data_IF_266733126481
#
_entry.id   IF_266733126481
#
_cell.length_a   1.000
_cell.length_b   1.000
_cell.length_c   1.000
_cell.angle_alpha   90.00
_cell.angle_beta   90.00
_cell.angle_gamma   90.00
#
_symmetry.space_group_name_H-M   'P 1'
#
loop_
_entity.id
_entity.type
_entity.pdbx_description
1 polymer ?
#
# COMPACT_ATOMS: atom_id res chain seq x y z
N UNK A 1 14.36 -58.38 -30.28
CA UNK A 1 15.87 -57.82 -29.79
C UNK A 1 15.90 -55.92 -30.08
N UNK A 2 16.13 -55.15 -29.81
CA UNK A 2 17.09 -55.37 -28.32
C UNK A 2 16.63 -53.32 -28.12
N UNK A 3 15.80 -53.65 -26.15
CA UNK A 3 15.06 -52.70 -25.60
C UNK A 3 16.46 -51.30 -25.05
N UNK A 4 16.62 -50.05 -25.37
CA UNK A 4 17.25 -49.41 -25.06
C UNK A 4 17.12 -48.11 -23.91
N UNK A 5 16.64 -47.96 -22.79
CA UNK A 5 16.31 -47.43 -21.47
C UNK A 5 17.08 -46.56 -21.02
N UNK A 6 17.38 -45.38 -21.29
CA UNK A 6 18.28 -43.92 -20.88
C UNK A 6 17.55 -43.94 -19.40
N UNK A 7 18.03 -44.04 -18.64
CA UNK A 7 17.80 -43.40 -17.14
C UNK A 7 18.37 -42.68 -16.86
N UNK A 8 17.86 -40.82 -16.80
CA UNK A 8 18.99 -39.76 -16.48
C UNK A 8 18.54 -39.53 -15.07
N UNK A 9 19.78 -39.65 -14.15
CA UNK A 9 19.07 -39.37 -12.90
C UNK A 9 19.53 -37.78 -12.71
N UNK A 10 17.83 -36.90 -12.03
CA UNK A 10 18.62 -36.01 -11.72
C UNK A 10 18.60 -36.05 -10.34
N UNK A 11 19.45 -35.18 -9.73
CA UNK A 11 19.94 -35.04 -8.19
C UNK A 11 19.54 -33.31 -7.79
N UNK A 12 18.59 -33.50 -7.40
CA UNK A 12 17.75 -32.44 -7.24
C UNK A 12 18.35 -31.64 -5.76
N UNK A 13 19.34 -31.12 -5.88
CA UNK A 13 20.00 -30.66 -4.37
C UNK A 13 19.20 -29.54 -3.50
N UNK A 14 18.64 -30.00 -2.92
CA UNK A 14 17.52 -28.91 -1.74
C UNK A 14 18.06 -28.25 -0.84
N UNK A 15 18.56 -27.09 -1.56
CA UNK A 15 19.05 -25.93 -0.52
C UNK A 15 18.48 -25.43 0.49
N UNK A 16 17.95 -25.79 1.89
CA UNK A 16 17.23 -25.06 2.79
C UNK A 16 17.26 -24.06 3.20
N UNK A 17 16.99 -23.11 3.08
CA UNK A 17 16.81 -21.72 3.78
C UNK A 17 15.71 -21.57 4.59
N UNK A 18 16.82 -21.64 6.30
CA UNK A 18 16.71 -21.39 7.52
C UNK A 18 16.57 -19.45 7.47
N UNK A 19 15.61 -18.87 7.70
CA UNK A 19 16.02 -17.77 7.99
C UNK A 19 14.60 -17.94 9.90
N UNK A 20 15.83 -17.25 10.37
CA UNK A 20 15.45 -17.05 11.86
C UNK A 20 14.64 -15.81 12.22
N UNK A 21 13.28 -15.92 12.57
CA UNK A 21 12.72 -14.36 12.84
C UNK A 21 12.90 -14.63 14.14
N UNK A 22 13.80 -13.44 14.66
CA UNK A 22 13.93 -13.20 15.85
C UNK A 22 12.97 -12.04 16.07
N UNK A 23 11.60 -12.63 16.73
CA UNK A 23 10.60 -11.11 17.08
C UNK A 23 11.03 -10.78 18.07
N UNK A 24 11.51 -9.47 18.24
CA UNK A 24 11.59 -8.49 18.99
C UNK A 24 10.14 -8.46 19.69
N UNK A 25 9.75 -7.98 20.72
CA UNK A 25 8.97 -7.87 21.33
C UNK A 25 9.02 -6.61 21.77
N UNK A 26 7.89 -5.57 21.47
CA UNK A 26 8.03 -3.96 21.39
C UNK A 26 7.31 -3.68 22.97
N UNK A 27 7.83 -2.58 23.36
CA UNK A 27 8.01 -1.91 24.99
C UNK A 27 6.22 -1.71 25.07
N UNK A 28 5.61 -2.07 26.53
CA UNK A 28 4.23 -2.04 26.68
C UNK A 28 3.60 -0.37 26.73
N UNK A 29 4.50 0.75 26.14
CA UNK A 29 3.80 1.94 26.94
C UNK A 29 3.44 2.90 24.95
N UNK A 30 3.10 2.35 24.29
CA UNK A 30 2.39 2.90 23.15
C UNK A 30 0.89 3.12 23.79
N UNK A 31 0.60 4.44 23.53
CA UNK A 31 -1.09 4.28 23.71
C UNK A 31 -1.72 3.74 22.57
N UNK A 32 -2.77 2.81 22.81
CA UNK A 32 -3.43 2.50 21.54
C UNK A 32 -3.94 3.36 20.66
N UNK A 33 -4.13 3.22 19.54
CA UNK A 33 -4.10 3.73 18.41
C UNK A 33 -5.81 3.24 18.58
N UNK A 34 -6.61 4.06 19.11
CA UNK A 34 -7.90 3.96 18.99
C UNK A 34 -8.58 5.64 18.21
N UNK A 35 -9.25 5.63 17.42
CA UNK A 35 -9.82 6.37 16.40
C UNK A 35 -10.30 6.43 15.10
N UNK A 36 -11.28 5.86 14.81
CA UNK A 36 -12.20 5.91 13.42
C UNK A 36 -11.79 6.40 12.49
N UNK A 37 -11.55 5.46 11.45
CA UNK A 37 -12.21 5.79 10.30
C UNK A 37 -11.18 6.59 9.35
N UNK A 38 -10.25 6.90 9.20
CA UNK A 38 -9.09 7.29 8.06
C UNK A 38 -8.68 6.48 7.15
N UNK A 39 -10.29 6.77 6.32
CA UNK A 39 -9.94 6.31 4.79
C UNK A 39 -9.31 7.33 3.98
N UNK A 40 -8.00 7.36 4.11
CA UNK A 40 -7.31 8.20 3.58
C UNK A 40 -6.73 7.73 2.58
N UNK A 41 -7.66 7.29 1.48
CA UNK A 41 -6.89 7.82 0.22
C UNK A 41 -6.17 8.13 -0.06
N UNK A 42 -5.11 8.57 -0.20
CA UNK A 42 -3.99 9.67 -0.72
C UNK A 42 -4.22 9.43 -2.23
N UNK A 43 -5.08 10.32 -2.70
CA UNK A 43 -4.75 10.27 -3.96
C UNK A 43 -3.60 10.15 -4.70
N UNK A 44 -2.92 9.23 -5.08
CA UNK A 44 -1.48 8.67 -5.29
C UNK A 44 -0.69 9.13 -4.57
N UNK A 45 -0.14 8.06 -3.82
CA UNK A 45 1.47 8.30 -3.48
C UNK A 45 2.77 8.29 -4.28
N UNK A 46 3.44 8.32 -4.02
CA UNK A 46 4.99 9.01 -4.90
C UNK A 46 4.82 8.10 -6.11
N UNK A 47 4.25 7.11 -6.31
CA UNK A 47 4.58 6.62 -7.59
C UNK A 47 3.54 7.14 -8.55
N UNK A 48 2.10 7.41 -8.65
CA UNK A 48 1.34 8.24 -9.36
C UNK A 48 1.81 9.39 -9.35
N UNK A 49 2.84 10.37 -9.16
CA UNK A 49 3.90 10.96 -9.58
C UNK A 49 4.84 11.03 -10.65
N UNK A 50 5.54 9.78 -10.17
CA UNK A 50 6.43 9.13 -11.44
C UNK A 50 5.16 8.96 -12.74
N UNK A 51 4.12 8.41 -12.40
CA UNK A 51 3.09 8.46 -14.06
C UNK A 51 3.40 9.57 -14.78
N UNK A 52 3.28 10.36 -13.97
CA UNK A 52 2.88 12.34 -14.44
C UNK A 52 4.26 12.70 -15.02
N UNK A 53 5.38 12.27 -14.97
CA UNK A 53 6.86 12.41 -15.25
C UNK A 53 7.44 11.68 -16.03
N UNK A 54 6.83 11.00 -16.73
CA UNK A 54 7.46 9.64 -17.54
C UNK A 54 8.16 10.70 -18.46
N UNK A 55 7.44 11.14 -19.28
CA UNK A 55 7.88 11.93 -20.74
C UNK A 55 9.18 12.85 -20.37
N UNK A 56 9.04 13.50 -18.97
CA UNK A 56 9.76 14.05 -18.53
C UNK A 56 11.54 13.40 -18.28
N UNK A 57 11.59 12.18 -18.49
CA UNK A 57 12.62 11.07 -17.77
C UNK A 57 13.78 10.76 -19.47
N UNK A 58 13.09 11.10 -20.57
CA UNK A 58 13.33 10.83 -21.58
C UNK A 58 13.73 9.39 -21.67
N UNK A 59 13.20 8.05 -21.02
CA UNK A 59 13.89 6.49 -21.11
C UNK A 59 14.65 6.21 -21.64
N UNK A 60 15.37 5.41 -21.89
CA UNK A 60 15.98 4.41 -22.73
C UNK A 60 15.04 3.26 -22.97
N UNK A 61 15.18 2.25 -23.92
CA UNK A 61 14.17 1.53 -24.09
C UNK A 61 14.35 0.03 -23.45
N UNK A 62 15.63 0.29 -22.62
CA UNK A 62 15.68 -0.74 -21.30
C UNK A 62 15.20 -0.44 -19.71
N UNK A 63 14.73 1.31 -19.86
CA UNK A 63 14.20 1.79 -18.43
C UNK A 63 13.04 1.87 -18.75
N UNK A 64 12.55 2.39 -19.99
CA UNK A 64 11.06 1.68 -20.51
C UNK A 64 10.43 0.64 -19.76
N UNK A 65 12.04 -0.07 -20.61
CA UNK A 65 10.99 -1.92 -20.21
C UNK A 65 10.68 -2.25 -18.62
N UNK A 66 11.55 -1.81 -18.04
CA UNK A 66 11.67 -1.46 -16.01
C UNK A 66 10.56 -0.43 -15.73
N UNK A 67 10.35 0.05 -16.41
CA UNK A 67 9.09 1.41 -15.99
C UNK A 67 7.85 0.61 -16.44
N UNK A 68 7.60 -0.16 -17.59
CA UNK A 68 6.08 -0.74 -17.97
C UNK A 68 5.83 -1.76 -17.08
N UNK A 69 7.41 -2.76 -16.49
CA UNK A 69 6.70 -3.62 -15.71
C UNK A 69 6.52 -3.30 -14.25
N UNK A 70 7.41 -2.02 -14.04
CA UNK A 70 6.63 -1.76 -12.36
C UNK A 70 5.12 -0.97 -12.59
N UNK A 71 4.69 -0.63 -13.66
CA UNK A 71 3.67 0.42 -14.11
C UNK A 71 2.69 -0.93 -13.86
N UNK A 72 2.80 -2.51 -14.76
CA UNK A 72 2.05 -3.38 -14.79
C UNK A 72 2.08 -4.18 -13.33
N UNK A 73 2.88 -4.66 -12.46
CA UNK A 73 3.03 -4.82 -11.13
C UNK A 73 1.74 -3.90 -10.29
N UNK A 74 2.10 -2.77 -10.52
CA UNK A 74 1.19 -1.53 -9.89
C UNK A 74 -0.43 -1.67 -10.09
N UNK A 75 -0.53 -2.31 -11.53
CA UNK A 75 -1.54 -2.18 -11.47
C UNK A 75 -2.82 -3.84 -11.25
N UNK A 76 -1.72 -4.73 -11.67
CA UNK A 76 -2.13 -5.93 -11.09
C UNK A 76 -2.40 -5.95 -9.66
N UNK A 77 -1.37 -5.17 -8.83
CA UNK A 77 -1.58 -5.17 -6.93
C UNK A 77 -2.65 -4.72 -6.99
N UNK A 78 -2.94 -3.23 -7.51
CA UNK A 78 -3.88 -2.81 -7.23
C UNK A 78 -5.16 -3.20 -7.10
N UNK A 79 -5.71 -4.28 -8.52
CA UNK A 79 -6.62 -4.82 -8.66
C UNK A 79 -7.04 -6.05 -7.57
N UNK A 80 -5.69 -7.08 -7.61
CA UNK A 80 -5.83 -7.63 -6.13
C UNK A 80 -6.51 -7.06 -4.72
N UNK A 81 -5.87 -5.80 -4.50
CA UNK A 81 -6.18 -5.01 -3.19
C UNK A 81 -7.84 -5.15 -3.29
N UNK A 82 -7.99 -4.16 -4.87
CA UNK A 82 -9.58 -4.52 -5.15
C UNK A 82 -10.37 -5.53 -4.74
N UNK A 83 -10.29 -6.43 -5.13
CA UNK A 83 -10.69 -7.59 -4.81
C UNK A 83 -10.73 -7.62 -3.52
N UNK A 84 -9.82 -7.46 -2.55
CA UNK A 84 -9.33 -8.20 -1.31
C UNK A 84 -10.41 -7.08 -0.20
N UNK A 85 -10.65 -6.05 -1.06
CA UNK A 85 -11.75 -4.88 -0.31
C UNK A 85 -13.03 -5.18 -0.46
N UNK A 86 -13.35 -6.11 -2.10
CA UNK A 86 -14.88 -6.38 -2.16
C UNK A 86 -15.08 -7.82 -1.28
N UNK A 87 -14.18 -8.75 -1.31
CA UNK A 87 -14.34 -9.98 -0.24
C UNK A 87 -15.11 -9.22 0.72
N UNK A 88 -14.10 -8.52 1.58
CA UNK A 88 -14.16 -7.98 3.25
C UNK A 88 -15.45 -7.73 3.07
N UNK A 89 -15.69 -6.86 2.07
CA UNK A 89 -17.41 -6.10 1.78
C UNK A 89 -18.20 -7.15 1.78
N UNK A 90 -17.96 -8.20 0.91
CA UNK A 90 -19.07 -8.79 0.60
C UNK A 90 -19.70 -9.81 2.47
N UNK A 91 -18.37 -10.02 2.86
CA UNK A 91 -18.63 -10.84 4.49
C UNK A 91 -19.23 -9.98 5.12
N UNK A 92 -18.65 -8.79 5.52
CA UNK A 92 -19.49 -7.62 6.28
C UNK A 92 -20.74 -7.95 6.04
N UNK A 93 -21.35 -7.69 4.62
CA UNK A 93 -23.09 -7.55 4.44
C UNK A 93 -23.31 -8.99 4.65
N UNK A 94 -22.93 -10.40 4.50
CA UNK A 94 -23.07 -11.36 5.11
C UNK A 94 -23.31 -11.43 6.58
N UNK A 95 -22.42 -10.83 7.06
CA UNK A 95 -22.67 -10.69 9.17
C UNK A 95 -23.95 -9.77 9.29
N UNK A 96 -24.39 -8.82 8.83
CA UNK A 96 -25.41 -7.96 8.91
C UNK A 96 -26.63 -8.45 8.64
N UNK A 97 -26.56 -9.72 8.09
CA UNK A 97 -27.90 -10.76 7.98
C UNK A 97 -28.64 -11.46 8.88
N UNK A 98 -27.33 -11.67 10.33
CA UNK A 98 -27.15 -12.57 11.31
C UNK A 98 -27.70 -11.66 12.33
N UNK A 99 -28.18 -12.63 13.32
CA UNK A 99 -29.15 -12.01 14.60
C UNK A 99 -27.61 -12.10 15.50
N UNK A 100 -26.89 -12.48 15.43
CA UNK A 100 -25.63 -12.62 16.60
C UNK A 100 -24.32 -12.18 15.41
N UNK A 101 -23.70 -10.54 15.36
CA UNK A 101 -22.12 -10.51 14.21
C UNK A 101 -20.91 -11.54 14.93
N UNK A 102 -20.57 -12.33 14.30
CA UNK A 102 -19.06 -13.01 14.42
C UNK A 102 -18.08 -12.01 14.28
N UNK A 103 -17.54 -11.22 15.50
CA UNK A 103 -16.52 -10.70 15.45
C UNK A 103 -15.11 -10.99 15.21
N UNK A 104 -15.02 -12.44 15.29
CA UNK A 104 -13.65 -13.12 15.48
C UNK A 104 -13.86 -13.32 14.01
N UNK A 105 -14.35 -13.71 13.40
CA UNK A 105 -14.82 -14.15 11.97
C UNK A 105 -14.36 -12.35 11.01
N UNK A 106 -15.09 -11.66 11.53
CA UNK A 106 -14.83 -10.36 10.90
C UNK A 106 -13.08 -10.13 10.88
N UNK A 107 -12.72 -10.11 12.54
CA UNK A 107 -11.74 -9.25 12.85
C UNK A 107 -10.39 -10.67 11.91
N UNK A 108 -10.55 -11.51 11.87
CA UNK A 108 -9.75 -12.70 11.22
C UNK A 108 -9.30 -12.13 9.89
N UNK A 109 -10.79 -12.16 8.94
CA UNK A 109 -10.61 -11.75 7.63
C UNK A 109 -10.27 -10.70 7.56
N UNK A 110 -10.47 -9.47 8.02
CA UNK A 110 -10.08 -8.21 7.82
C UNK A 110 -7.83 -8.48 8.21
N UNK A 111 -7.81 -9.32 9.33
CA UNK A 111 -6.01 -9.29 9.42
C UNK A 111 -5.46 -9.81 8.46
N UNK A 112 -5.68 -10.93 7.70
CA UNK A 112 -5.50 -12.03 6.62
C UNK A 112 -6.09 -10.98 5.56
N UNK A 113 -6.46 -10.21 4.99
CA UNK A 113 -6.30 -9.01 4.50
C UNK A 113 -5.10 -8.12 4.18
N UNK A 114 -5.18 -7.18 5.18
CA UNK A 114 -4.16 -6.77 5.71
C UNK A 114 -2.97 -6.89 5.47
N UNK A 115 -2.49 -7.95 5.79
CA UNK A 115 -1.08 -8.80 5.51
C UNK A 115 -0.70 -9.07 3.53
N UNK A 116 -1.86 -9.59 3.45
CA UNK A 116 -2.36 -9.68 1.87
C UNK A 116 -1.57 -8.62 1.21
N UNK A 117 -2.58 -7.60 1.76
CA UNK A 117 -2.41 -6.27 1.07
C UNK A 117 -0.83 -5.21 1.24
N UNK A 118 -0.66 -6.08 2.43
CA UNK A 118 0.96 -5.49 2.84
C UNK A 118 1.71 -6.05 1.71
N UNK A 119 1.83 -7.21 1.31
CA UNK A 119 2.82 -7.49 0.68
C UNK A 119 2.47 -6.99 -0.92
N UNK A 120 1.46 -6.99 -0.97
CA UNK A 120 0.95 -6.34 -2.71
C UNK A 120 1.46 -4.82 -3.02
N UNK A 121 1.59 -3.91 -1.42
CA UNK A 121 1.90 -2.95 -1.63
C UNK A 121 3.79 -2.94 -1.48
N UNK A 122 4.04 -3.82 -0.75
CA UNK A 122 5.83 -3.75 -1.02
C UNK A 122 6.17 -4.42 -2.28
N UNK A 123 5.56 -5.40 -2.77
CA UNK A 123 5.81 -5.66 -4.28
C UNK A 123 5.56 -4.47 -5.47
N UNK A 124 4.62 -3.70 -5.23
CA UNK A 124 4.76 -2.37 -5.98
C UNK A 124 5.65 -1.41 -5.67
N UNK A 125 5.83 -1.40 -4.23
CA UNK A 125 7.32 -0.14 -3.84
C UNK A 125 8.82 -1.06 -4.42
N UNK A 126 9.34 -1.88 -4.40
CA UNK A 126 10.44 -2.82 -4.78
C UNK A 126 10.26 -2.36 -6.21
N UNK A 127 9.30 -2.71 -6.94
CA UNK A 127 9.21 -2.82 -8.38
C UNK A 127 9.48 -0.66 -9.33
N UNK A 128 9.04 -0.37 -7.79
CA UNK A 128 9.40 1.26 -8.54
C UNK A 128 10.85 1.84 -7.94
N UNK A 129 11.44 1.01 -6.92
CA UNK A 129 12.75 1.64 -6.13
C UNK A 129 13.52 1.09 -7.39
N UNK A 130 13.61 -0.42 -7.91
CA UNK A 130 14.15 -1.07 -8.73
C UNK A 130 13.98 -0.37 -9.99
N UNK A 131 12.98 0.51 -10.37
CA UNK A 131 13.18 1.25 -11.84
C UNK A 131 14.06 2.55 -11.19
N UNK A 132 13.50 3.02 -9.85
CA UNK A 132 14.22 4.70 -10.09
C UNK A 132 15.64 4.05 -9.73
N UNK A 133 16.43 3.17 -8.99
CA UNK A 133 17.94 2.69 -9.26
C UNK A 133 18.05 2.21 -10.01
N UNK A 134 17.67 1.89 -11.79
CA UNK A 134 17.86 2.22 -12.85
C UNK A 134 18.40 3.39 -13.93
N UNK A 135 18.09 4.19 -12.91
CA UNK A 135 18.01 5.85 -13.52
C UNK A 135 19.27 6.60 -12.99
N UNK A 136 19.73 7.31 -14.29
CA UNK A 136 20.89 8.12 -14.49
C UNK A 136 21.05 9.59 -13.22
N UNK A 137 21.75 10.30 -12.97
CA UNK A 137 21.50 11.28 -12.03
C UNK A 137 20.92 12.82 -12.48
N UNK A 138 21.18 12.70 -13.80
CA UNK A 138 19.92 13.77 -14.71
C UNK A 138 18.66 13.30 -14.31
N UNK A 139 18.14 12.13 -14.63
CA UNK A 139 16.85 11.36 -14.49
C UNK A 139 16.54 11.28 -13.15
N UNK A 140 17.30 11.43 -11.95
CA UNK A 140 16.67 11.14 -10.28
C UNK A 140 16.80 12.35 -10.24
N UNK A 141 17.58 13.73 -10.84
CA UNK A 141 17.35 14.71 -10.47
C UNK A 141 15.31 15.32 -10.68
N UNK A 142 15.49 15.52 -11.82
CA UNK A 142 14.20 15.45 -12.41
C UNK A 142 12.94 14.93 -11.61
N UNK A 143 13.15 13.21 -11.11
CA UNK A 143 12.21 12.36 -9.96
C UNK A 143 12.15 13.30 -8.86
N UNK A 144 13.38 13.23 -8.10
CA UNK A 144 13.69 14.10 -6.76
C UNK A 144 12.94 15.46 -6.79
N UNK A 145 13.00 16.48 -7.39
CA UNK A 145 12.33 17.74 -7.86
C UNK A 145 10.54 17.83 -7.84
N UNK A 146 10.48 16.93 -8.72
CA UNK A 146 8.70 16.21 -8.54
C UNK A 146 8.07 16.00 -7.59
N UNK A 147 9.34 14.77 -6.58
CA UNK A 147 8.48 14.86 -5.55
C UNK A 147 8.54 15.21 -4.52
N UNK A 148 9.87 16.44 -4.02
CA UNK A 148 9.83 17.69 -3.57
C UNK A 148 8.66 18.60 -3.66
N UNK A 149 8.32 18.90 -4.85
CA UNK A 149 7.16 19.91 -5.16
C UNK A 149 5.94 18.59 -4.90
N UNK A 150 5.86 17.71 -5.19
CA UNK A 150 4.35 16.62 -4.32
C UNK A 150 4.50 17.14 -2.85
N UNK A 151 5.35 16.81 -2.60
CA UNK A 151 6.27 17.13 -0.66
C UNK A 151 4.82 18.60 -0.48
N UNK A 152 5.72 19.37 -0.64
CA UNK A 152 5.01 20.83 -0.55
C UNK A 152 3.45 20.74 -1.01
N UNK A 153 3.34 20.68 -1.79
CA UNK A 153 1.68 20.59 -2.43
C UNK A 153 0.26 19.72 -1.20
N UNK A 154 1.31 18.58 -0.90
CA UNK A 154 0.45 17.26 0.52
C UNK A 154 0.82 18.44 1.99
N UNK A 155 1.78 19.46 2.11
CA UNK A 155 1.58 19.90 3.18
C UNK A 155 0.96 21.41 3.26
N UNK A 156 1.08 21.82 2.69
CA UNK A 156 0.07 23.33 1.80
C UNK A 156 -1.43 22.62 1.95
N UNK A 157 -1.94 21.13 1.44
CA UNK A 157 -3.31 20.63 1.60
C UNK A 157 -3.56 20.09 3.19
N UNK A 158 -2.33 19.55 3.78
CA UNK A 158 -2.40 19.21 5.74
C UNK A 158 -3.13 20.56 6.35
N UNK A 159 -2.11 21.55 6.15
CA UNK A 159 -2.60 22.98 6.72
C UNK A 159 -3.96 23.34 6.69
N UNK A 160 -4.07 23.77 5.07
CA UNK A 160 -5.43 24.05 5.02
C UNK A 160 -6.53 23.23 5.58
N UNK A 161 -6.59 21.51 5.46
CA UNK A 161 -7.37 20.63 6.34
C UNK A 161 -7.30 21.34 8.22
N UNK A 162 -6.57 21.33 8.19
CA UNK A 162 -6.21 21.28 9.86
C UNK A 162 -7.11 23.01 10.05
N UNK A 163 -6.43 24.09 9.17
CA UNK A 163 -7.54 25.03 9.73
C UNK A 163 -8.86 25.12 9.22
N UNK A 164 -9.24 24.36 8.28
CA UNK A 164 -10.73 23.92 8.11
C UNK A 164 -11.31 23.22 9.24
N UNK A 165 -10.80 21.89 10.18
CA UNK A 165 -11.28 21.36 11.01
C UNK A 165 -11.26 22.48 11.88
N UNK A 166 -10.55 23.41 12.38
CA UNK A 166 -10.07 24.46 13.24
C UNK A 166 -12.20 25.34 13.49
N UNK A 167 -11.42 25.95 12.28
CA UNK A 167 -13.25 26.74 11.73
C UNK A 167 -14.11 25.61 12.13
N UNK A 168 -14.42 24.79 11.52
CA UNK A 168 -15.64 23.63 11.55
C UNK A 168 -15.98 23.54 13.85
N UNK A 169 -14.70 23.05 13.76
CA UNK A 169 -14.86 23.33 15.97
C UNK A 169 -15.02 24.76 16.53
N UNK A 170 -14.54 25.31 16.04
CA UNK A 170 -14.90 26.77 16.49
C UNK A 170 -16.28 26.75 16.86
N UNK A 171 -16.60 27.33 15.20
CA UNK A 171 -18.32 27.30 14.80
C UNK A 171 -19.28 26.37 15.59
N UNK A 172 -18.89 25.12 15.72
CA UNK A 172 -19.35 23.97 16.38
C UNK A 172 -19.81 24.41 17.84
N UNK A 173 -18.63 24.82 18.77
CA UNK A 173 -18.56 25.60 20.05
C UNK A 173 -19.44 26.33 20.55
N UNK A 174 -19.89 27.47 19.42
CA UNK A 174 -20.58 28.98 19.39
C UNK A 174 -22.14 28.79 18.99
N UNK A 175 -22.26 27.21 18.32
CA UNK A 175 -23.77 26.77 18.06
C UNK A 175 -24.63 25.84 19.29
N UNK A 176 -23.51 25.60 20.80
CA UNK A 176 -24.21 25.11 21.42
C UNK A 176 -25.68 25.60 22.14
N UNK A 177 -26.93 25.39 22.43
CA UNK A 177 -27.75 25.89 22.85
C UNK A 177 -27.24 26.09 24.43
N UNK A 178 -27.23 27.49 25.21
CA UNK A 178 -27.29 27.72 26.47
C UNK A 178 -28.19 27.29 27.52
N UNK A 179 -27.49 26.07 28.72
CA UNK A 179 -28.19 25.68 29.26
C UNK A 179 -29.36 26.20 30.51
N UNK A 180 -30.42 26.30 29.59
CA UNK A 180 -31.61 26.57 30.14
C UNK A 180 -31.57 26.32 32.34
N UNK A 181 -31.40 27.91 32.92
CA UNK A 181 -31.27 27.76 34.18
C UNK A 181 -32.60 28.72 34.50
#
# INVERSE_FOLDING_TARGET
MYKKTSRLAIAAAVLALSFSAASRAAPPDMPPPGGLGGHHHMEGGPFMMMQRIHDKLNLSAAQEQQWQAAVNTMKQNRDAMRKSHEALHQQFQAQQNQPILDLNALHAARQQAEQQNAQLREQTASAWLAFYNGLNDQQKTTVSTALKQQFAKMDERREKMKERWEQRRAAKGASAPAPQQ
#
